data_IF_163316152491
#
_entry.id   IF_163316152491
#
_cell.length_a   1.000
_cell.length_b   1.000
_cell.length_c   1.000
_cell.angle_alpha   90.00
_cell.angle_beta   90.00
_cell.angle_gamma   90.00
#
_symmetry.space_group_name_H-M   'P 1'
#
loop_
_entity.id
_entity.type
_entity.pdbx_description
1 polymer ?
#
# COMPACT_ATOMS: atom_id res chain seq x y z
N UNK A 1 -20.64 49.40 -39.41
CA UNK A 1 -19.56 48.36 -39.83
C UNK A 1 -18.89 48.04 -38.10
N UNK A 2 -18.27 46.18 -38.31
CA UNK A 2 -18.68 45.48 -36.80
C UNK A 2 -17.13 45.31 -37.52
N UNK A 3 -16.31 46.10 -36.34
CA UNK A 3 -14.77 45.02 -36.51
C UNK A 3 -14.83 44.85 -34.69
N UNK A 4 -15.05 43.72 -34.01
CA UNK A 4 -13.90 43.33 -33.05
C UNK A 4 -12.62 42.38 -33.29
N UNK A 5 -11.68 42.96 -32.34
CA UNK A 5 -10.72 41.88 -32.84
C UNK A 5 -10.12 41.54 -30.99
N UNK A 6 -11.00 40.44 -30.13
CA UNK A 6 -10.01 39.39 -30.43
C UNK A 6 -9.05 39.53 -29.24
N UNK A 7 -9.70 39.13 -28.40
CA UNK A 7 -9.21 38.99 -26.68
C UNK A 7 -8.42 37.41 -27.17
N UNK A 8 -7.03 37.37 -26.93
CA UNK A 8 -5.72 36.32 -26.71
C UNK A 8 -5.44 36.29 -25.60
N UNK A 9 -6.06 35.66 -24.80
CA UNK A 9 -5.76 34.66 -23.64
C UNK A 9 -4.48 34.00 -23.83
N UNK A 10 -3.75 35.11 -22.90
CA UNK A 10 -2.05 34.70 -23.16
C UNK A 10 -1.55 34.49 -20.95
N UNK A 11 -2.74 33.53 -20.32
CA UNK A 11 -2.24 33.00 -19.03
C UNK A 11 -2.78 32.07 -18.84
N UNK A 12 -2.62 31.36 -19.33
CA UNK A 12 -2.62 29.68 -18.43
C UNK A 12 -1.12 29.35 -18.70
N UNK A 13 -0.30 29.78 -17.86
CA UNK A 13 0.76 29.24 -17.02
C UNK A 13 -0.04 27.76 -16.69
N UNK A 14 0.04 26.29 -17.55
CA UNK A 14 0.23 24.98 -17.29
C UNK A 14 1.47 24.73 -17.05
N UNK A 15 1.51 25.19 -15.35
CA UNK A 15 2.16 24.33 -14.59
C UNK A 15 2.23 22.95 -15.16
N UNK A 16 2.89 22.75 -15.92
CA UNK A 16 3.72 21.04 -15.19
C UNK A 16 4.08 20.73 -14.42
N UNK A 17 3.59 20.86 -12.93
CA UNK A 17 4.06 20.09 -12.44
C UNK A 17 4.16 18.51 -12.72
N UNK A 18 5.58 18.25 -12.74
CA UNK A 18 5.52 16.46 -13.33
C UNK A 18 4.64 16.03 -12.22
N UNK A 19 3.80 15.71 -12.89
CA UNK A 19 2.64 14.09 -12.44
C UNK A 19 3.66 13.19 -12.58
N UNK A 20 4.58 13.04 -12.03
CA UNK A 20 4.75 11.67 -11.09
C UNK A 20 4.25 10.17 -11.05
N UNK A 21 3.42 10.09 -12.50
CA UNK A 21 2.17 8.66 -12.52
C UNK A 21 3.62 7.51 -12.17
N UNK A 22 2.35 6.87 -11.30
CA UNK A 22 3.07 5.23 -10.32
C UNK A 22 3.56 4.55 -11.78
N UNK A 23 3.64 4.66 -13.13
CA UNK A 23 4.17 3.77 -13.39
C UNK A 23 6.06 3.88 -13.81
N UNK A 24 6.04 5.55 -13.63
CA UNK A 24 7.45 6.07 -13.36
C UNK A 24 8.09 5.45 -12.04
N UNK A 25 7.29 5.99 -10.70
CA UNK A 25 7.65 5.67 -9.94
C UNK A 25 8.05 4.21 -9.58
N UNK A 26 7.55 3.27 -10.48
CA UNK A 26 7.32 1.50 -10.23
C UNK A 26 8.93 1.24 -11.08
N UNK A 27 9.18 1.73 -12.26
CA UNK A 27 9.83 1.74 -13.24
C UNK A 27 11.36 1.81 -12.34
N UNK A 28 11.37 3.25 -11.32
CA UNK A 28 12.61 3.70 -10.56
C UNK A 28 12.34 3.09 -9.19
N UNK A 29 11.60 2.38 -8.84
CA UNK A 29 12.16 1.48 -7.44
C UNK A 29 13.23 0.67 -7.07
N UNK A 30 14.08 0.87 -6.24
CA UNK A 30 15.05 0.66 -5.87
C UNK A 30 15.22 -1.06 -5.81
N UNK A 31 15.86 -1.85 -6.35
CA UNK A 31 15.38 -3.55 -6.47
C UNK A 31 15.74 -3.90 -5.28
N UNK A 32 16.33 -3.66 -4.29
CA UNK A 32 16.13 -4.23 -3.19
C UNK A 32 14.94 -3.93 -2.36
N UNK A 33 14.10 -3.45 -2.75
CA UNK A 33 12.38 -3.43 -2.57
C UNK A 33 11.57 -4.30 -3.26
N UNK A 34 12.00 -4.98 -4.19
CA UNK A 34 11.49 -6.16 -4.84
C UNK A 34 13.05 -6.79 -5.31
N UNK A 35 13.57 -7.91 -4.59
CA UNK A 35 14.55 -8.46 -5.31
C UNK A 35 14.77 -9.31 -6.03
N UNK A 36 12.90 -9.93 -6.14
CA UNK A 36 12.26 -10.99 -7.24
C UNK A 36 12.65 -10.30 -8.84
N UNK A 37 12.40 -8.91 -8.76
CA UNK A 37 11.83 -8.44 -9.46
C UNK A 37 13.12 -7.34 -10.16
N UNK A 38 13.63 -7.21 -11.07
CA UNK A 38 14.93 -6.63 -11.84
C UNK A 38 14.29 -5.34 -12.38
N UNK A 39 14.80 -4.08 -12.87
CA UNK A 39 14.46 -2.84 -13.39
C UNK A 39 14.09 -3.33 -14.44
N UNK A 40 14.87 -4.22 -15.50
CA UNK A 40 13.76 -4.23 -16.53
C UNK A 40 12.75 -4.75 -16.73
N UNK A 41 12.06 -6.18 -15.64
CA UNK A 41 11.51 -6.83 -15.64
C UNK A 41 9.80 -5.76 -14.86
N UNK A 42 10.56 -4.44 -14.19
CA UNK A 42 9.20 -3.31 -14.03
C UNK A 42 8.61 -3.23 -15.33
N UNK A 43 9.61 -2.72 -15.74
CA UNK A 43 9.04 -1.53 -16.92
C UNK A 43 8.00 -3.04 -18.12
N UNK A 44 8.62 -4.02 -18.13
CA UNK A 44 8.01 -4.69 -19.12
C UNK A 44 6.29 -5.12 -18.61
N UNK A 45 6.01 -5.07 -17.46
CA UNK A 45 5.08 -5.38 -16.71
C UNK A 45 4.06 -4.06 -16.30
N UNK A 46 4.86 -3.37 -16.58
CA UNK A 46 3.92 -1.96 -16.57
C UNK A 46 3.41 -1.69 -18.35
N UNK A 47 4.43 -2.10 -19.19
CA UNK A 47 3.98 -1.97 -20.67
C UNK A 47 2.93 -3.14 -20.42
N UNK A 48 3.20 -4.25 -20.22
CA UNK A 48 2.11 -5.24 -20.76
C UNK A 48 0.19 -4.70 -19.83
N UNK A 49 0.96 -4.67 -18.93
CA UNK A 49 -0.68 -3.47 -18.28
C UNK A 49 -1.15 -2.69 -18.73
N UNK A 50 -0.67 -1.60 -19.45
CA UNK A 50 -0.74 -0.74 -19.73
C UNK A 50 -1.59 -1.45 -21.17
N UNK A 51 -1.09 -1.93 -21.79
CA UNK A 51 -1.57 -2.79 -23.23
C UNK A 51 -2.86 -3.29 -23.12
N UNK A 52 -3.44 -3.57 -21.98
CA UNK A 52 -4.58 -4.45 -21.77
C UNK A 52 -4.33 -5.70 -21.83
N UNK A 53 -2.87 -6.33 -21.72
CA UNK A 53 -2.35 -7.77 -21.22
C UNK A 53 -1.98 -8.19 -20.35
N UNK A 54 -2.14 -9.42 -19.98
CA UNK A 54 -1.60 -10.02 -18.86
C UNK A 54 -0.35 -9.83 -18.61
N UNK A 55 -0.36 -8.74 -16.97
CA UNK A 55 0.88 -8.39 -16.81
C UNK A 55 1.64 -9.24 -15.89
N UNK A 56 2.02 -10.08 -16.07
CA UNK A 56 2.80 -11.73 -15.99
C UNK A 56 4.04 -12.04 -16.51
N UNK A 57 5.18 -12.34 -15.42
CA UNK A 57 6.29 -12.83 -15.46
C UNK A 57 6.99 -13.97 -14.93
N UNK A 58 7.88 -14.50 -15.50
CA UNK A 58 8.87 -15.27 -14.26
C UNK A 58 9.55 -14.38 -13.57
N UNK A 59 9.79 -14.65 -12.16
CA UNK A 59 10.69 -13.90 -11.16
C UNK A 59 12.09 -14.92 -11.06
N UNK A 60 13.07 -13.98 -10.71
CA UNK A 60 14.42 -14.49 -9.99
C UNK A 60 14.16 -15.72 -9.07
N UNK A 61 13.13 -16.12 -8.45
CA UNK A 61 12.91 -17.51 -7.56
C UNK A 61 12.39 -18.52 -8.69
N UNK A 62 12.34 -18.43 -9.56
CA UNK A 62 11.91 -19.56 -10.37
C UNK A 62 9.68 -19.46 -10.46
N UNK A 63 9.28 -18.55 -9.28
CA UNK A 63 8.42 -18.09 -9.36
C UNK A 63 7.56 -17.22 -10.48
N UNK A 64 6.50 -16.78 -10.43
CA UNK A 64 5.88 -15.40 -10.93
C UNK A 64 5.65 -14.10 -10.43
N UNK A 65 6.17 -12.76 -10.71
CA UNK A 65 4.96 -11.84 -10.42
C UNK A 65 3.83 -11.45 -11.45
N UNK A 66 3.25 -11.21 -10.85
CA UNK A 66 2.43 -10.23 -11.04
C UNK A 66 1.73 -8.85 -11.03
N UNK A 67 1.34 -7.82 -11.85
CA UNK A 67 1.13 -6.19 -11.48
C UNK A 67 -0.37 -6.62 -11.21
N UNK A 68 -1.26 -6.63 -10.84
CA UNK A 68 -2.86 -6.38 -10.09
C UNK A 68 -3.59 -5.57 -10.65
N UNK A 69 -2.79 -4.48 -10.51
CA UNK A 69 -3.71 -2.78 -10.50
C UNK A 69 -2.68 -2.15 -10.67
N UNK A 70 -2.23 -1.12 -11.73
CA UNK A 70 -2.02 0.18 -11.71
C UNK A 70 -2.79 1.44 -12.30
N UNK A 71 -2.54 2.65 -11.57
CA UNK A 71 -3.39 3.71 -11.84
C UNK A 71 -2.49 5.11 -11.22
N UNK A 72 -2.81 5.88 -11.97
CA UNK A 72 -1.88 6.90 -11.72
C UNK A 72 -1.47 7.43 -10.14
N UNK A 73 -1.85 6.80 -8.93
CA UNK A 73 -1.59 6.98 -7.79
C UNK A 73 -1.74 5.40 -6.85
N UNK A 74 -1.78 4.32 -7.25
CA UNK A 74 -1.87 3.55 -6.91
C UNK A 74 -0.93 2.05 -7.54
N UNK A 75 -0.39 1.24 -7.01
CA UNK A 75 0.30 -0.02 -8.12
C UNK A 75 -0.71 -1.34 -6.39
N UNK A 76 -0.59 -2.25 -7.16
CA UNK A 76 -0.64 -3.65 -6.31
C UNK A 76 0.05 -4.77 -7.16
N UNK A 77 1.07 -5.12 -6.81
CA UNK A 77 2.13 -6.09 -7.42
C UNK A 77 2.38 -7.34 -6.71
N UNK A 78 1.66 -8.41 -7.34
CA UNK A 78 2.45 -9.64 -6.25
C UNK A 78 3.80 -10.36 -7.05
N UNK A 79 4.58 -9.63 -5.67
CA UNK A 79 5.77 -10.31 -5.98
C UNK A 79 6.41 -11.62 -5.96
N UNK A 80 5.88 -12.48 -5.14
CA UNK A 80 5.49 -14.26 -5.48
C UNK A 80 4.38 -14.89 -4.98
N UNK A 81 3.76 -15.89 -4.93
CA UNK A 81 2.85 -16.85 -4.24
C UNK A 81 2.59 -16.51 -3.01
N UNK A 82 3.60 -15.89 -2.03
CA UNK A 82 3.11 -15.75 -1.17
C UNK A 82 4.18 -13.95 -0.59
N UNK A 83 3.81 -13.26 -1.14
CA UNK A 83 4.36 -11.69 -1.05
C UNK A 83 3.73 -11.19 -2.01
N UNK A 84 3.12 -9.46 -1.51
CA UNK A 84 2.38 -8.55 -2.47
C UNK A 84 3.56 -7.18 -1.70
N UNK A 85 3.50 -6.46 -2.96
CA UNK A 85 3.60 -5.13 -2.54
C UNK A 85 2.49 -4.11 -2.93
N UNK A 86 2.04 -3.55 -1.79
CA UNK A 86 1.25 -2.04 -2.77
C UNK A 86 2.57 -0.79 -2.58
N UNK A 87 1.87 0.11 -3.43
CA UNK A 87 2.50 1.70 -3.69
C UNK A 87 1.54 2.36 -3.56
N UNK A 88 1.13 3.38 -2.59
CA UNK A 88 0.48 4.56 -3.21
C UNK A 88 1.43 5.92 -3.06
N UNK A 89 0.81 6.89 -3.95
CA UNK A 89 0.97 8.29 -3.77
C UNK A 89 0.20 9.02 -2.63
N UNK A 90 1.11 9.58 -1.99
CA UNK A 90 0.08 10.46 -0.91
C UNK A 90 0.61 11.87 -1.12
N UNK A 91 -0.85 12.80 -0.79
CA UNK A 91 0.08 13.72 -1.43
C UNK A 91 0.02 14.84 0.02
N UNK A 92 0.92 15.61 -0.03
CA UNK A 92 1.60 16.81 1.38
C UNK A 92 0.88 18.33 0.88
N UNK A 93 0.65 19.00 2.24
CA UNK A 93 0.22 20.48 1.99
C UNK A 93 0.64 21.38 1.61
N UNK A 94 1.80 20.80 0.94
CA UNK A 94 2.90 21.95 -0.33
C UNK A 94 2.51 21.60 -1.50
N UNK A 95 1.86 20.43 -1.87
CA UNK A 95 1.17 20.17 -3.39
C UNK A 95 2.52 19.47 -3.72
N UNK A 96 3.27 18.57 -2.75
CA UNK A 96 4.61 17.46 -3.04
C UNK A 96 3.73 16.10 -2.56
N UNK A 97 4.25 15.22 -2.77
CA UNK A 97 4.03 14.00 -2.65
C UNK A 97 5.12 12.61 -2.15
N UNK A 98 4.78 12.07 -1.25
CA UNK A 98 5.68 10.39 -1.06
C UNK A 98 4.75 9.32 -0.92
N UNK A 99 6.13 8.19 -0.91
CA UNK A 99 5.37 6.86 -1.37
C UNK A 99 5.00 6.54 0.23
N UNK A 100 4.06 5.92 -0.22
CA UNK A 100 3.76 4.68 1.36
C UNK A 100 3.89 3.27 0.48
N UNK A 101 4.61 2.43 0.91
CA UNK A 101 4.90 1.06 0.94
C UNK A 101 4.67 -0.22 1.49
N UNK A 102 3.75 -1.06 1.37
CA UNK A 102 3.20 -2.02 2.46
C UNK A 102 3.59 -2.98 1.31
N UNK A 103 4.92 -4.23 2.31
CA UNK A 103 4.96 -5.21 1.82
C UNK A 103 4.25 -6.30 2.90
N UNK A 104 3.85 -7.29 2.07
CA UNK A 104 2.64 -8.27 2.89
C UNK A 104 3.83 -9.83 2.53
N UNK A 105 3.65 -10.82 3.62
CA UNK A 105 4.21 -11.84 3.37
C UNK A 105 3.20 -13.10 3.58
N UNK A 106 2.68 -13.88 3.51
CA UNK A 106 1.50 -14.87 3.79
C UNK A 106 1.93 -16.51 3.83
N UNK A 107 2.87 -16.18 5.49
CA UNK A 107 3.81 -17.68 5.93
C UNK A 107 2.83 -17.70 7.07
N UNK A 108 2.35 -19.28 6.94
CA UNK A 108 0.71 -19.30 6.15
C UNK A 108 -0.18 -17.69 6.63
N UNK A 109 -0.32 -16.90 7.38
CA UNK A 109 -0.97 -15.75 6.93
C UNK A 109 -0.19 -14.46 7.19
N UNK A 110 -1.25 -13.54 6.34
CA UNK A 110 -0.43 -12.40 6.38
C UNK A 110 -0.16 -11.89 7.14
N UNK A 111 1.31 -11.15 7.20
CA UNK A 111 1.14 -9.96 7.99
C UNK A 111 2.51 -9.11 7.48
N UNK A 112 2.29 -7.45 7.66
CA UNK A 112 2.36 -6.28 6.91
C UNK A 112 3.86 -5.51 7.24
N UNK A 113 4.67 -5.13 6.67
CA UNK A 113 5.12 -3.90 7.32
C UNK A 113 5.03 -2.82 6.22
N UNK A 114 4.76 -1.67 6.51
CA UNK A 114 4.40 -0.20 6.41
C UNK A 114 5.16 0.70 6.19
N UNK A 115 6.24 1.10 5.07
CA UNK A 115 7.50 2.16 5.01
C UNK A 115 7.08 3.54 3.86
N UNK A 116 7.89 4.42 4.44
CA UNK A 116 7.57 5.34 3.81
C UNK A 116 8.72 5.95 2.87
N UNK A 117 8.03 6.73 1.84
CA UNK A 117 9.73 7.19 0.86
C UNK A 117 9.23 8.54 0.36
N UNK A 118 10.50 9.39 -0.35
CA UNK A 118 9.79 10.14 -1.04
C UNK A 118 10.11 9.94 -2.84
N UNK A 119 9.66 10.91 -3.45
CA UNK A 119 9.38 10.26 -4.72
C UNK A 119 10.84 9.84 -5.53
N UNK A 120 11.98 10.29 -4.74
CA UNK A 120 13.02 9.69 -5.43
C UNK A 120 13.87 8.43 -4.18
N UNK A 121 12.58 7.68 -3.79
CA UNK A 121 12.94 6.44 -2.85
C UNK A 121 14.17 6.77 -1.78
N UNK A 122 14.22 7.92 -1.06
CA UNK A 122 15.18 7.92 -0.30
C UNK A 122 14.06 8.33 1.50
N UNK A 123 14.60 6.90 2.43
CA UNK A 123 13.34 6.31 3.41
C UNK A 123 12.62 7.30 3.84
N UNK A 124 11.95 7.78 4.37
CA UNK A 124 11.34 8.62 5.84
C UNK A 124 10.76 7.73 6.55
N UNK A 125 11.33 8.40 7.85
CA UNK A 125 10.77 8.47 9.19
C UNK A 125 9.55 7.66 9.07
N UNK A 126 9.16 6.45 9.53
CA UNK A 126 7.73 5.96 9.43
C UNK A 126 6.64 6.56 10.57
N UNK A 127 8.00 6.68 12.12
CA UNK A 127 6.81 7.58 13.12
C UNK A 127 6.34 8.59 13.10
N UNK A 128 6.91 9.40 12.07
CA UNK A 128 6.26 10.79 11.96
C UNK A 128 5.03 10.93 10.68
N UNK A 129 4.76 9.74 10.51
CA UNK A 129 3.85 9.73 9.14
C UNK A 129 2.91 8.51 8.99
N UNK A 130 2.84 7.86 10.52
CA UNK A 130 2.13 6.30 10.87
C UNK A 130 2.25 6.23 12.06
N UNK A 131 1.50 6.06 13.04
CA UNK A 131 1.23 5.77 14.33
C UNK A 131 -0.13 4.12 14.40
N UNK A 132 0.97 3.03 14.04
CA UNK A 132 -0.06 1.83 13.78
C UNK A 132 -0.91 1.88 15.58
N UNK A 133 -1.76 1.47 16.01
CA UNK A 133 -2.16 1.20 16.93
C UNK A 133 -1.50 -0.74 17.39
N UNK A 134 -1.49 -0.69 18.71
CA UNK A 134 -1.22 -1.90 19.60
C UNK A 134 -2.29 -2.88 18.96
N UNK A 135 -1.50 -4.54 19.16
CA UNK A 135 -1.57 -5.40 18.95
C UNK A 135 -3.58 -5.44 19.94
N UNK A 136 -3.38 -4.95 21.07
CA UNK A 136 -4.57 -4.42 22.02
C UNK A 136 -5.70 -4.29 21.74
N UNK A 137 -5.13 -3.30 21.03
CA UNK A 137 -6.85 -2.24 20.27
C UNK A 137 -7.48 -2.96 20.12
N UNK A 138 -6.72 -4.10 19.30
CA UNK A 138 -8.03 -4.84 18.69
C UNK A 138 -8.70 -5.84 19.50
N UNK A 139 -8.59 -6.14 20.52
CA UNK A 139 -9.24 -6.67 22.00
C UNK A 139 -10.15 -5.66 22.52
N UNK A 140 -11.74 -6.09 22.35
CA UNK A 140 -12.82 -5.42 22.73
C UNK A 140 -12.29 -4.74 24.62
N UNK A 141 -12.48 -3.53 24.59
CA UNK A 141 -12.94 -3.27 26.29
C UNK A 141 -13.69 -4.31 26.98
N UNK A 142 -13.39 -4.52 27.99
CA UNK A 142 -13.91 -4.82 29.92
C UNK A 142 -14.03 -6.36 28.93
N UNK A 143 -13.55 -7.09 28.52
CA UNK A 143 -13.13 -8.81 27.96
C UNK A 143 -12.74 -8.92 29.34
N UNK A 144 -13.48 -10.07 29.68
CA UNK A 144 -12.97 -10.84 30.79
C UNK A 144 -12.15 -12.04 30.43
N UNK A 145 -10.74 -11.63 30.38
CA UNK A 145 -9.53 -11.85 29.65
C UNK A 145 -9.74 -13.77 29.73
N UNK A 146 -10.29 -14.19 28.38
CA UNK A 146 -10.69 -15.88 28.81
C UNK A 146 -9.30 -16.14 28.21
N UNK A 147 -8.73 -17.51 28.64
CA UNK A 147 -7.60 -18.37 28.43
C UNK A 147 -7.16 -18.40 26.83
N UNK A 148 -8.41 -18.43 26.06
CA UNK A 148 -8.35 -18.26 24.62
C UNK A 148 -7.86 -17.23 23.87
N UNK A 149 -7.81 -15.59 24.69
CA UNK A 149 -6.89 -14.51 24.30
C UNK A 149 -5.46 -15.18 24.79
N UNK A 150 -4.99 -15.37 25.47
CA UNK A 150 -3.46 -15.83 25.69
C UNK A 150 -2.77 -16.67 24.81
N UNK A 151 -3.75 -17.31 24.25
CA UNK A 151 -3.24 -18.01 22.90
C UNK A 151 -2.72 -16.62 21.90
N UNK A 152 -3.03 -15.74 21.72
CA UNK A 152 -2.98 -14.75 20.74
C UNK A 152 -1.48 -14.00 20.85
N UNK A 153 -0.24 -14.96 20.86
CA UNK A 153 1.26 -14.54 21.04
C UNK A 153 1.88 -14.22 20.14
N UNK A 154 1.45 -13.46 19.35
CA UNK A 154 2.30 -12.41 18.42
C UNK A 154 1.52 -11.68 17.76
N UNK A 155 1.65 -10.52 17.32
CA UNK A 155 1.34 -9.26 16.44
C UNK A 155 1.27 -9.15 15.11
N UNK A 156 0.67 -10.38 14.35
CA UNK A 156 0.31 -10.10 13.04
C UNK A 156 -0.99 -9.47 12.31
N UNK A 157 -0.30 -8.29 11.95
CA UNK A 157 -1.28 -7.39 11.39
C UNK A 157 -1.18 -7.33 9.36
N UNK A 158 -2.10 -7.43 8.75
CA UNK A 158 -2.47 -7.09 7.50
C UNK A 158 -2.78 -6.02 6.99
N UNK A 159 -2.27 -5.19 6.75
CA UNK A 159 -1.91 -3.71 6.36
C UNK A 159 -2.31 -3.48 4.85
N UNK A 160 -3.39 -3.04 4.31
CA UNK A 160 -4.08 -3.09 3.13
C UNK A 160 -4.06 -1.22 2.40
N UNK A 161 -3.86 -0.91 1.37
CA UNK A 161 -3.98 0.28 0.76
C UNK A 161 -5.22 0.08 0.32
N UNK A 162 -6.43 1.43 0.05
CA UNK A 162 -7.72 1.40 -0.80
C UNK A 162 -6.79 2.06 -2.24
N UNK A 163 -7.33 1.63 -3.03
CA UNK A 163 -6.59 1.85 -4.66
C UNK A 163 -7.18 3.03 -4.82
N UNK A 164 -8.60 3.60 -4.76
CA UNK A 164 -9.56 4.90 -4.85
C UNK A 164 -9.06 5.89 -4.24
N UNK A 165 -8.58 5.58 -2.47
CA UNK A 165 -8.93 6.94 -1.56
C UNK A 165 -7.40 6.75 -0.67
N UNK A 166 -6.92 7.72 -0.34
CA UNK A 166 -5.97 7.46 0.81
C UNK A 166 -6.51 7.29 2.24
N UNK A 167 -6.31 6.07 1.89
CA UNK A 167 -6.85 5.00 3.14
C UNK A 167 -6.02 3.82 3.32
N UNK A 168 -5.78 3.41 4.76
CA UNK A 168 -5.06 2.19 4.69
C UNK A 168 -5.47 1.43 6.14
N UNK A 169 -6.02 0.59 5.70
CA UNK A 169 -6.85 -0.68 6.82
C UNK A 169 -5.82 -1.56 7.35
N UNK A 170 -6.31 -1.54 8.92
CA UNK A 170 -5.25 -2.89 9.50
C UNK A 170 -6.42 -3.50 9.90
N UNK A 171 -6.36 -4.66 9.66
CA UNK A 171 -6.40 -6.05 9.70
C UNK A 171 -5.91 -7.25 10.99
N UNK A 172 -6.37 -7.06 12.41
CA UNK A 172 -5.26 -8.64 12.97
C UNK A 172 -5.75 -9.61 12.74
N UNK A 173 -4.53 -10.06 12.47
CA UNK A 173 -4.90 -11.62 11.14
C UNK A 173 -4.17 -12.50 12.28
N UNK A 174 -3.46 -12.47 13.39
CA UNK A 174 -3.24 -13.02 14.48
C UNK A 174 -4.28 -14.09 15.01
N UNK A 175 -5.63 -13.81 15.22
CA UNK A 175 -6.45 -14.98 15.20
C UNK A 175 -6.61 -16.08 14.16
N UNK A 176 -6.17 -15.82 12.86
CA UNK A 176 -5.97 -16.77 11.72
C UNK A 176 -4.67 -17.91 12.04
N UNK A 177 -3.78 -17.99 13.00
CA UNK A 177 -3.00 -19.02 13.10
C UNK A 177 -3.58 -20.04 14.01
N UNK A 178 -4.89 -19.90 14.95
CA UNK A 178 -5.49 -20.80 15.47
C UNK A 178 -6.43 -21.68 14.76
N UNK A 179 -6.65 -22.65 15.59
CA UNK A 179 -7.62 -23.54 15.13
C UNK A 179 -9.08 -22.97 14.91
N UNK A 180 -9.70 -23.66 13.94
CA UNK A 180 -11.02 -22.65 13.78
C UNK A 180 -11.82 -22.96 15.04
N UNK A 181 -11.87 -24.03 15.82
CA UNK A 181 -13.01 -23.69 16.91
C UNK A 181 -12.12 -22.89 17.82
N UNK A 182 -10.82 -22.65 18.26
CA UNK A 182 -10.39 -21.33 19.01
C UNK A 182 -10.53 -20.25 18.27
N UNK A 183 -10.89 -19.86 17.63
CA UNK A 183 -11.09 -18.76 16.39
C UNK A 183 -12.60 -18.29 16.73
N UNK A 184 -13.38 -19.18 16.87
CA UNK A 184 -14.74 -19.02 17.32
C UNK A 184 -15.37 -18.72 18.30
N UNK A 185 -14.23 -19.03 19.48
CA UNK A 185 -13.81 -18.57 20.48
C UNK A 185 -12.91 -17.06 21.22
N UNK A 186 -12.29 -16.67 20.22
CA UNK A 186 -12.13 -15.64 20.66
C UNK A 186 -12.66 -13.87 19.61
N UNK A 187 -13.23 -14.54 18.38
CA UNK A 187 -13.96 -13.71 17.50
C UNK A 187 -14.42 -13.02 18.68
N UNK A 188 -15.60 -13.37 18.90
CA UNK A 188 -16.81 -12.28 19.62
C UNK A 188 -15.65 -11.51 20.52
N UNK A 189 -14.54 -11.30 21.21
CA UNK A 189 -13.92 -10.52 22.17
C UNK A 189 -12.81 -9.37 20.68
N UNK A 190 -12.48 -9.53 19.48
CA UNK A 190 -11.68 -9.10 18.28
C UNK A 190 -12.66 -8.16 17.87
N UNK A 191 -12.07 -6.71 17.69
CA UNK A 191 -12.76 -5.66 17.20
C UNK A 191 -12.42 -5.77 15.25
N UNK A 192 -13.67 -5.30 14.57
CA UNK A 192 -12.92 -4.97 13.48
C UNK A 192 -11.66 -4.58 12.62
N UNK A 193 -11.36 -4.12 11.94
CA UNK A 193 -9.89 -3.59 11.57
C UNK A 193 -9.99 -2.05 11.64
N UNK A 194 -8.78 -1.76 11.79
CA UNK A 194 -8.91 -0.48 11.83
C UNK A 194 -8.75 0.42 10.77
N UNK A 195 -10.17 1.85 10.21
CA UNK A 195 -9.38 2.44 9.28
C UNK A 195 -8.38 3.48 9.39
N UNK A 196 -7.42 3.77 9.12
CA UNK A 196 -6.51 5.24 9.05
C UNK A 196 -7.02 5.70 7.43
N UNK A 197 -7.67 7.26 8.18
CA UNK A 197 -7.35 8.28 6.96
C UNK A 197 -5.90 8.95 6.76
N UNK A 198 -5.60 9.22 5.17
CA UNK A 198 -4.41 10.10 5.36
C UNK A 198 -4.95 11.70 5.50
N UNK A 199 -4.29 12.26 6.66
CA UNK A 199 -4.22 14.21 7.07
C UNK A 199 -3.08 14.74 7.07
N UNK A 200 -3.46 15.62 6.33
CA UNK A 200 -2.03 16.35 5.82
C UNK A 200 -0.63 15.98 5.37
N UNK A 201 -0.43 14.77 6.29
CA UNK A 201 0.56 14.26 6.35
C UNK A 201 1.20 13.02 7.25
N UNK A 202 -0.45 12.79 7.60
CA UNK A 202 -0.19 11.91 8.90
C UNK A 202 -0.95 10.39 8.30
N UNK A 203 -1.05 9.37 9.04
CA UNK A 203 -2.21 8.58 8.63
C UNK A 203 -2.66 8.32 10.08
N UNK A 204 -3.82 8.58 9.97
CA UNK A 204 -4.60 8.79 11.42
C UNK A 204 -6.05 8.45 11.80
#
# INVERSE_FOLDING_TARGET
MKRIPLILLLCALFSVGSAQDMTALFTTMPDHLAPQLETAWRKDLADLYLSGKEARLQNTMNGFSTLHKLTPDYLLLQTTERSTIELKLLPLVNNTHILCLITTVNAPIPDSRVSFFSTDWEPLDAADLFTPVSADWFIKENTDYPEALSRLDMDLIHYQLHPDTATLTATFTTPLYLSKEEQEKVAPHIKEGKVYGWKRYKFE
#
